data_IF_556020417972
#
_entry.id   IF_556020417972
#
_cell.length_a   1.000
_cell.length_b   1.000
_cell.length_c   1.000
_cell.angle_alpha   90.00
_cell.angle_beta   90.00
_cell.angle_gamma   90.00
#
_symmetry.space_group_name_H-M   'P 1'
#
loop_
_entity.id
_entity.type
_entity.pdbx_description
1 polymer ?
#
# COMPACT_ATOMS: atom_id res chain seq x y z
N UNK A 1 -14.74 13.03 6.91
CA UNK A 1 -14.98 14.21 5.86
C UNK A 1 -15.70 13.03 4.42
N UNK A 2 -16.73 14.16 4.35
CA UNK A 2 -17.44 13.64 2.75
C UNK A 2 -16.76 13.00 1.84
N UNK A 3 -16.80 11.54 1.38
CA UNK A 3 -16.34 11.25 0.27
C UNK A 3 -16.87 12.12 -0.78
N UNK A 4 -16.64 11.77 -2.12
CA UNK A 4 -16.84 13.04 -3.54
C UNK A 4 -18.62 12.70 -3.16
N UNK A 5 -18.99 13.69 -3.86
CA UNK A 5 -20.40 14.49 -3.81
C UNK A 5 -21.52 14.40 -2.59
N UNK A 6 -20.71 14.51 -1.30
CA UNK A 6 -21.50 14.49 0.21
C UNK A 6 -21.39 12.74 0.60
N UNK A 7 -21.09 11.78 -0.32
CA UNK A 7 -21.40 10.31 0.03
C UNK A 7 -20.44 9.86 1.33
N UNK A 8 -21.06 9.42 2.14
CA UNK A 8 -20.03 8.83 3.01
C UNK A 8 -18.98 7.94 2.53
N UNK A 9 -18.01 7.81 3.11
CA UNK A 9 -16.32 7.22 2.46
C UNK A 9 -17.18 5.73 2.51
N UNK A 10 -16.65 4.82 1.65
CA UNK A 10 -17.45 3.84 1.44
C UNK A 10 -15.85 2.73 2.11
N UNK A 11 -16.83 2.04 2.94
CA UNK A 11 -16.02 1.27 4.33
C UNK A 11 -14.98 0.38 3.71
N UNK A 12 -15.46 -0.16 2.79
CA UNK A 12 -14.72 -1.23 1.73
C UNK A 12 -13.31 -1.07 1.34
N UNK A 13 -13.29 0.28 1.02
CA UNK A 13 -11.94 0.93 0.66
C UNK A 13 -11.43 0.87 1.64
N UNK A 14 -11.58 1.50 2.82
CA UNK A 14 -11.12 1.98 3.77
C UNK A 14 -10.40 0.46 4.14
N UNK A 15 -11.41 -0.58 4.38
CA UNK A 15 -10.85 -1.88 5.49
C UNK A 15 -9.91 -2.64 4.12
N UNK A 16 -9.69 -2.09 3.01
CA UNK A 16 -8.63 -3.11 2.33
C UNK A 16 -7.44 -2.22 2.64
N UNK A 17 -7.35 -0.65 2.75
CA UNK A 17 -5.90 -0.04 2.49
C UNK A 17 -5.86 -0.42 4.25
N UNK A 18 -6.22 -0.82 5.44
CA UNK A 18 -6.05 -1.13 6.36
C UNK A 18 -5.28 -2.87 5.98
N UNK A 19 -6.25 -3.22 5.77
CA UNK A 19 -5.25 -4.80 5.57
C UNK A 19 -6.64 -5.87 5.93
N UNK A 20 -8.05 -5.26 5.50
CA UNK A 20 -9.22 -5.94 6.14
C UNK A 20 -9.66 -6.16 4.94
N UNK A 21 -10.66 -7.28 4.81
CA UNK A 21 -11.57 -7.81 3.68
C UNK A 21 -11.61 -8.84 2.62
N UNK A 22 -12.01 -8.75 1.59
CA UNK A 22 -11.62 -9.86 0.23
C UNK A 22 -9.88 -9.49 0.23
N UNK A 23 -9.75 -11.06 -0.43
CA UNK A 23 -8.04 -10.76 -0.84
C UNK A 23 -7.73 -10.28 -1.87
N UNK A 24 -7.25 -9.48 -2.05
CA UNK A 24 -6.94 -8.76 -3.78
C UNK A 24 -5.75 -9.64 -4.63
N UNK A 25 -6.35 -10.03 -5.54
CA UNK A 25 -5.39 -10.69 -6.72
C UNK A 25 -3.93 -10.43 -6.68
N UNK A 26 -3.05 -11.24 -6.27
CA UNK A 26 -1.80 -11.52 -5.80
C UNK A 26 -0.66 -10.96 -6.96
N UNK A 27 -1.50 -11.37 -7.98
CA UNK A 27 -0.56 -11.15 -9.67
C UNK A 27 -1.02 -9.70 -9.98
N UNK A 28 -2.41 -9.35 -9.73
CA UNK A 28 -3.02 -8.04 -9.88
C UNK A 28 -1.50 -6.77 -9.34
N UNK A 29 -1.96 -7.25 -7.82
CA UNK A 29 -0.86 -6.32 -7.21
C UNK A 29 0.45 -6.37 -7.57
N UNK A 30 1.17 -7.92 -7.80
CA UNK A 30 2.51 -7.56 -8.82
C UNK A 30 2.94 -7.37 -9.70
N UNK A 31 1.93 -6.91 -10.88
CA UNK A 31 2.17 -6.18 -11.52
C UNK A 31 2.17 -4.52 -11.49
N UNK A 32 1.33 -4.03 -10.83
CA UNK A 32 1.13 -3.04 -10.29
C UNK A 32 1.98 -2.60 -9.64
N UNK A 33 2.95 -3.17 -8.57
CA UNK A 33 4.55 -2.84 -7.69
C UNK A 33 5.41 -2.86 -9.16
N UNK A 34 5.32 -3.52 -9.63
CA UNK A 34 6.48 -3.82 -11.06
C UNK A 34 6.32 -1.98 -11.85
N UNK A 35 5.23 -1.75 -12.03
CA UNK A 35 4.89 -0.40 -12.78
C UNK A 35 4.96 0.80 -11.88
N UNK A 36 4.85 0.70 -10.41
CA UNK A 36 4.89 1.34 -9.22
C UNK A 36 6.47 2.18 -9.38
N UNK A 37 7.04 0.98 -9.30
CA UNK A 37 8.66 1.17 -9.61
C UNK A 37 9.56 1.36 -10.56
N UNK A 38 8.55 1.07 -11.68
CA UNK A 38 9.15 2.09 -13.14
C UNK A 38 8.78 3.38 -13.15
N UNK A 39 7.39 4.22 -12.41
CA UNK A 39 7.12 4.90 -12.66
C UNK A 39 8.21 5.73 -11.55
N UNK A 40 8.47 5.36 -10.33
CA UNK A 40 9.26 5.97 -9.40
C UNK A 40 10.82 6.03 -10.26
N UNK A 41 11.41 5.11 -10.96
CA UNK A 41 12.37 5.34 -11.67
C UNK A 41 12.43 6.66 -12.97
N UNK A 42 11.86 6.74 -13.82
CA UNK A 42 11.37 7.47 -15.02
C UNK A 42 11.07 8.89 -14.60
N UNK A 43 10.79 9.17 -12.80
CA UNK A 43 10.04 10.65 -12.80
C UNK A 43 11.06 11.62 -11.83
N UNK A 44 10.82 13.16 -11.96
CA UNK A 44 12.09 13.69 -11.60
C UNK A 44 11.35 13.40 -9.90
N UNK A 45 13.12 14.27 -9.15
CA UNK A 45 13.13 13.30 -8.05
C UNK A 45 11.70 14.03 -7.07
N UNK A 46 11.70 15.39 -7.43
CA UNK A 46 10.11 15.91 -6.65
C UNK A 46 8.97 15.16 -6.74
N UNK A 47 8.44 14.51 -7.38
CA UNK A 47 7.76 13.45 -8.25
C UNK A 47 7.57 11.66 -7.90
N UNK A 48 8.88 11.66 -7.00
CA UNK A 48 8.99 10.22 -6.70
C UNK A 48 8.07 9.82 -5.10
N UNK A 49 7.58 10.50 -4.73
CA UNK A 49 7.56 10.17 -3.39
C UNK A 49 5.80 9.23 -3.89
N UNK A 50 5.00 9.60 -4.45
CA UNK A 50 3.90 8.77 -4.93
C UNK A 50 4.25 7.68 -5.12
N UNK A 51 4.74 7.63 -6.31
CA UNK A 51 4.80 6.56 -6.95
C UNK A 51 5.68 5.32 -6.07
N UNK A 52 6.87 5.98 -4.96
CA UNK A 52 7.46 5.23 -3.67
C UNK A 52 6.39 4.30 -3.09
N UNK A 53 4.97 5.84 -2.39
CA UNK A 53 4.20 5.12 -1.57
C UNK A 53 3.18 4.38 -1.47
N UNK A 54 3.06 3.90 -3.40
CA UNK A 54 2.42 3.27 -3.37
C UNK A 54 2.90 1.93 -4.24
N UNK A 55 4.49 1.59 -4.01
CA UNK A 55 5.23 0.62 -3.81
C UNK A 55 5.13 -0.24 -2.66
N UNK A 56 5.39 0.91 -1.77
CA UNK A 56 5.37 0.59 -0.07
C UNK A 56 4.25 -0.12 0.23
N UNK A 57 2.94 0.22 -0.10
CA UNK A 57 1.67 -0.19 0.05
C UNK A 57 1.30 -1.51 -0.59
N UNK A 58 1.79 -1.48 -2.08
CA UNK A 58 1.88 -2.77 -2.82
C UNK A 58 2.66 -3.74 -2.28
N UNK A 59 3.67 -3.94 -1.77
CA UNK A 59 4.85 -4.59 -0.82
C UNK A 59 4.28 -4.81 0.01
N UNK A 60 3.74 -4.69 1.39
CA UNK A 60 3.04 -4.85 2.44
C UNK A 60 1.42 -5.48 2.09
N UNK A 61 1.06 -5.41 1.40
CA UNK A 61 -0.35 -6.19 0.84
C UNK A 61 0.40 -7.10 0.47
N UNK A 62 1.35 -7.80 -0.08
CA UNK A 62 1.98 -9.17 -0.46
C UNK A 62 3.16 -9.80 0.53
N UNK A 63 2.44 -9.13 1.90
CA UNK A 63 3.35 -9.83 3.09
C UNK A 63 4.95 -9.17 3.03
N UNK A 64 5.23 -8.27 2.01
CA UNK A 64 6.90 -7.94 2.15
C UNK A 64 7.33 -6.85 2.85
N UNK A 65 6.63 -6.89 4.05
CA UNK A 65 6.91 -5.80 5.15
C UNK A 65 8.77 -4.71 5.41
N UNK A 66 9.62 -5.59 5.03
CA UNK A 66 10.69 -4.96 4.80
C UNK A 66 10.93 -4.26 3.41
N UNK A 67 10.49 -4.74 2.21
CA UNK A 67 10.08 -3.57 1.04
C UNK A 67 9.59 -2.36 1.21
N UNK A 68 8.04 -3.03 1.97
CA UNK A 68 7.21 -1.84 2.34
C UNK A 68 8.18 -0.70 3.09
N UNK A 69 8.42 -0.45 3.47
CA UNK A 69 9.45 0.35 5.28
C UNK A 69 10.38 1.07 3.96
N UNK A 70 11.17 0.27 3.43
CA UNK A 70 12.16 0.73 2.45
C UNK A 70 11.92 1.46 1.38
N UNK A 71 10.37 1.52 0.77
CA UNK A 71 10.08 2.19 0.04
C UNK A 71 9.02 3.56 0.57
N UNK A 72 8.60 3.08 1.68
CA UNK A 72 7.94 4.57 2.23
C UNK A 72 8.96 5.62 2.89
N UNK A 73 10.06 4.68 3.74
CA UNK A 73 11.16 5.60 3.96
C UNK A 73 11.83 6.51 3.14
N UNK A 74 11.72 5.96 1.73
CA UNK A 74 12.40 6.57 0.58
C UNK A 74 11.47 7.73 0.20
N UNK A 75 10.15 7.45 0.21
CA UNK A 75 9.31 8.75 0.33
C UNK A 75 9.31 9.74 0.78
N UNK A 76 8.97 9.62 2.53
CA UNK A 76 9.54 10.44 3.57
C UNK A 76 10.92 11.04 3.46
N UNK A 77 11.85 10.80 2.94
CA UNK A 77 12.81 11.04 2.84
C UNK A 77 12.73 12.34 1.67
N UNK A 78 12.32 12.31 0.97
CA UNK A 78 12.24 13.29 0.17
C UNK A 78 10.83 14.32 0.10
N UNK A 79 9.86 13.88 0.46
CA UNK A 79 8.47 14.62 0.93
C UNK A 79 8.52 14.26 2.65
N UNK A 80 8.56 14.69 3.75
CA UNK A 80 8.30 14.37 5.19
C UNK A 80 7.05 13.45 5.42
N UNK A 81 6.22 14.59 5.16
CA UNK A 81 4.71 14.75 5.12
C UNK A 81 3.73 13.98 4.25
N UNK A 82 4.13 13.11 3.48
CA UNK A 82 3.72 12.36 2.63
C UNK A 82 2.59 11.12 3.11
N UNK A 83 1.10 12.09 3.12
CA UNK A 83 0.17 10.70 4.10
C UNK A 83 0.58 8.62 3.55
N UNK A 84 0.21 8.46 2.57
CA UNK A 84 -0.06 7.42 2.06
C UNK A 84 1.59 6.69 2.91
N UNK A 85 2.67 7.21 2.64
CA UNK A 85 4.08 6.78 2.86
C UNK A 85 4.00 6.44 4.54
N UNK A 86 3.74 7.45 5.25
CA UNK A 86 3.29 7.56 6.64
C UNK A 86 2.22 6.66 7.43
N UNK A 87 1.45 6.39 6.78
CA UNK A 87 0.15 5.58 6.78
C UNK A 87 1.13 3.88 6.58
N UNK A 88 1.96 3.47 5.92
CA UNK A 88 2.53 2.09 5.74
C UNK A 88 3.91 1.97 6.82
N UNK A 89 4.29 3.08 6.83
CA UNK A 89 5.44 3.34 8.43
C UNK A 89 4.43 2.42 9.43
N UNK A 90 3.49 3.02 9.19
CA UNK A 90 3.13 3.24 10.97
C UNK A 90 2.41 1.26 10.75
N UNK A 91 2.09 0.64 9.87
CA UNK A 91 1.43 -0.49 9.95
C UNK A 91 2.99 -1.41 10.36
N UNK A 92 3.61 -1.09 9.24
CA UNK A 92 5.13 -1.77 9.42
C UNK A 92 5.68 -1.94 10.79
N UNK A 93 5.98 -0.46 11.31
CA UNK A 93 6.58 -0.07 12.69
C UNK A 93 5.49 -0.73 13.87
N UNK A 94 4.11 -0.96 13.65
CA UNK A 94 3.69 -1.79 14.37
C UNK A 94 3.14 -3.44 15.03
N UNK A 95 4.36 -4.16 13.31
CA UNK A 95 3.99 -5.10 13.12
C UNK A 95 3.04 -5.54 12.41
N UNK A 96 1.98 -4.52 11.90
CA UNK A 96 0.52 -5.00 11.47
C UNK A 96 0.65 -5.57 9.88
N UNK A 97 -0.12 -6.38 9.90
CA UNK A 97 0.25 -7.36 8.42
C UNK A 97 -1.31 -7.42 7.93
N UNK A 98 -1.54 -7.30 6.99
CA UNK A 98 -2.87 -8.04 6.29
C UNK A 98 -3.46 -9.05 6.32
N UNK A 99 -4.31 -9.49 6.76
CA UNK A 99 -5.65 -10.79 6.95
C UNK A 99 -5.09 -11.44 5.94
N UNK A 100 -5.19 -11.14 4.93
CA UNK A 100 -5.34 -11.88 3.62
C UNK A 100 -3.88 -12.38 2.90
N UNK A 101 -2.76 -12.03 3.66
CA UNK A 101 -1.15 -12.15 3.29
C UNK A 101 -1.13 -13.54 3.60
N UNK A 102 -1.96 -13.94 4.80
CA UNK A 102 -1.49 -15.04 5.52
C UNK A 102 -2.89 -15.90 6.15
N UNK A 103 -4.04 -15.60 5.43
CA UNK A 103 -4.63 -16.66 5.12
C UNK A 103 -4.52 -17.66 4.12
N UNK A 104 -4.57 -19.25 4.04
CA UNK A 104 -4.95 -19.88 3.37
C UNK A 104 -5.94 -20.20 2.76
N UNK A 105 -5.97 -20.62 1.29
CA UNK A 105 -7.19 -20.56 0.66
C UNK A 105 -7.91 -21.61 1.51
N UNK A 106 -8.78 -21.26 2.27
CA UNK A 106 -9.80 -22.54 2.66
C UNK A 106 -10.76 -22.69 1.39
N UNK A 107 -10.05 -24.51 0.72
CA UNK A 107 -10.63 -25.28 -0.30
C UNK A 107 -12.51 -24.99 0.30
N UNK A 108 -13.10 -23.78 -1.11
CA UNK A 108 -14.85 -23.96 -0.85
C UNK A 108 -15.36 -25.12 -0.31
N UNK A 109 -16.16 -25.78 0.36
CA UNK A 109 -16.84 -26.95 0.32
C UNK A 109 -18.24 -27.18 -0.06
#
# INVERSE_FOLDING_TARGET
>A
ACWEDGAEYPSEIAMRLWGEGPRPSPERLGRALLLARHIASAVPASRRPGPLAVAAWFSWALGRSTHADLFAQQATAIEPEHGLAEIVRSFVGAGHLPDWAFRLDEPEQ
#
